data_IF_966078488378
#
_entry.id   IF_966078488378
#
_cell.length_a   1.000
_cell.length_b   1.000
_cell.length_c   1.000
_cell.angle_alpha   90.00
_cell.angle_beta   90.00
_cell.angle_gamma   90.00
#
_symmetry.space_group_name_H-M   'P 1'
#
loop_
_entity.id
_entity.type
_entity.pdbx_description
1 polymer ?
#
# COMPACT_ATOMS: atom_id res chain seq x y z
N UNK A 1 -10.36 -7.91 -11.25
CA UNK A 1 -11.08 -6.74 -10.42
C UNK A 1 -12.37 -7.43 -9.87
N UNK A 2 -12.76 -7.99 -8.51
CA UNK A 2 -13.59 -7.88 -7.99
C UNK A 2 -14.73 -6.81 -7.40
N UNK A 3 -14.10 -5.99 -7.44
CA UNK A 3 -15.24 -4.50 -6.87
C UNK A 3 -14.56 -3.11 -7.84
N UNK A 4 -15.80 -2.45 -7.44
CA UNK A 4 -15.15 -0.68 -7.98
C UNK A 4 -14.70 0.01 -6.82
N UNK A 5 -14.72 -0.33 -5.81
CA UNK A 5 -14.15 0.37 -4.45
C UNK A 5 -15.39 0.33 -3.44
N UNK A 6 -16.66 0.79 -3.90
CA UNK A 6 -17.92 1.02 -3.10
C UNK A 6 -18.76 -0.67 -3.02
N UNK A 7 -18.79 -0.83 -4.61
CA UNK A 7 -19.81 -2.47 -4.33
C UNK A 7 -18.44 -3.51 -5.14
N UNK A 8 -19.09 -5.07 -4.77
CA UNK A 8 -18.72 -5.86 -5.19
C UNK A 8 -19.27 -6.24 -6.28
N UNK A 9 -18.17 -6.82 -7.54
CA UNK A 9 -19.67 -6.96 -8.73
C UNK A 9 -20.06 -8.85 -8.60
N UNK A 10 -21.18 -8.93 -9.13
CA UNK A 10 -22.27 -9.87 -9.16
C UNK A 10 -21.44 -11.41 -9.58
N UNK A 11 -20.35 -11.19 -11.04
CA UNK A 11 -19.94 -12.41 -11.54
C UNK A 11 -18.66 -12.59 -10.42
N UNK A 12 -18.40 -11.87 -9.95
CA UNK A 12 -17.37 -12.22 -8.20
C UNK A 12 -17.82 -12.71 -7.56
N UNK A 13 -18.93 -12.56 -7.02
CA UNK A 13 -19.39 -13.01 -5.89
C UNK A 13 -20.03 -14.54 -6.57
N UNK A 14 -20.42 -15.20 -7.71
CA UNK A 14 -21.19 -16.18 -8.37
C UNK A 14 -19.85 -17.40 -8.17
N UNK A 15 -18.50 -16.00 -8.70
CA UNK A 15 -17.56 -17.12 -8.97
C UNK A 15 -16.42 -17.80 -7.73
N UNK A 16 -16.67 -16.71 -6.63
CA UNK A 16 -16.31 -17.31 -5.19
C UNK A 16 -17.03 -17.67 -4.08
N UNK A 17 -18.58 -17.83 -4.56
CA UNK A 17 -19.24 -19.08 -4.10
C UNK A 17 -18.86 -19.92 -4.85
N UNK A 18 -18.72 -20.15 -6.09
CA UNK A 18 -18.51 -21.79 -6.71
C UNK A 18 -17.24 -22.10 -6.34
N UNK A 19 -16.19 -21.56 -6.20
CA UNK A 19 -15.31 -22.01 -5.47
C UNK A 19 -14.98 -22.52 -3.79
N UNK A 20 -15.79 -21.72 -3.30
CA UNK A 20 -15.83 -22.04 -1.47
C UNK A 20 -17.10 -23.36 -1.73
N UNK A 21 -17.97 -23.51 -2.45
CA UNK A 21 -18.46 -24.54 -2.48
C UNK A 21 -17.54 -26.16 -2.83
N UNK A 22 -16.89 -26.15 -3.62
CA UNK A 22 -15.90 -26.66 -4.48
C UNK A 22 -14.59 -27.09 -2.87
N UNK A 23 -14.73 -26.08 -1.95
CA UNK A 23 -13.73 -26.45 -0.82
C UNK A 23 -12.36 -25.72 -1.36
N UNK A 24 -12.14 -24.77 -2.05
CA UNK A 24 -10.86 -23.77 -2.30
C UNK A 24 -10.68 -22.78 -1.44
N UNK A 25 -9.40 -22.93 -1.38
CA UNK A 25 -8.95 -21.68 -0.09
C UNK A 25 -8.51 -20.50 -0.88
N UNK A 26 -9.20 -19.42 -0.69
CA UNK A 26 -8.83 -18.42 -1.23
C UNK A 26 -8.54 -17.71 -0.84
N UNK A 27 -7.36 -16.78 -1.41
CA UNK A 27 -6.34 -15.71 -0.71
C UNK A 27 -6.08 -14.34 -2.03
N UNK A 28 -6.37 -13.69 -1.20
CA UNK A 28 -6.40 -11.84 -2.04
C UNK A 28 -4.48 -11.47 -2.10
N UNK A 29 -4.70 -10.91 -3.23
CA UNK A 29 -3.42 -10.58 -3.20
C UNK A 29 -3.71 -9.10 -3.93
N UNK A 30 -3.31 -8.37 -3.29
CA UNK A 30 -3.64 -6.43 -3.47
C UNK A 30 -2.73 -5.31 -3.49
N UNK A 31 -2.80 -4.67 -4.44
CA UNK A 31 -2.12 -3.39 -4.59
C UNK A 31 -2.30 -2.10 -3.46
N UNK A 32 -3.63 -2.61 -2.53
CA UNK A 32 -3.88 -1.74 -1.53
C UNK A 32 -2.66 -1.32 -0.60
N UNK A 33 -2.64 0.12 -0.25
CA UNK A 33 -2.13 0.38 1.16
C UNK A 33 -2.54 -0.21 2.06
N UNK A 34 -3.52 -0.45 2.21
CA UNK A 34 -4.11 -0.85 3.57
C UNK A 34 -3.38 -2.14 4.42
N UNK A 35 -3.13 -2.19 5.70
CA UNK A 35 -3.16 -3.44 6.27
C UNK A 35 -3.72 -4.98 5.83
N UNK A 36 -3.27 -6.06 6.25
CA UNK A 36 -4.07 -7.19 5.60
C UNK A 36 -5.29 -7.13 6.32
N UNK A 37 -5.32 -7.02 7.49
CA UNK A 37 -6.71 -7.01 8.65
C UNK A 37 -7.58 -5.76 8.39
N UNK A 38 -6.98 -4.66 8.15
CA UNK A 38 -8.14 -3.62 7.32
C UNK A 38 -8.63 -4.14 6.32
N UNK A 39 -7.91 -4.36 5.24
CA UNK A 39 -8.39 -4.83 3.69
C UNK A 39 -9.49 -6.13 4.05
N UNK A 40 -8.99 -6.90 4.83
CA UNK A 40 -10.13 -8.23 4.99
C UNK A 40 -11.71 -7.78 5.75
N UNK A 41 -11.68 -6.99 6.41
CA UNK A 41 -13.04 -6.46 7.40
C UNK A 41 -13.59 -5.04 6.68
N UNK A 42 -12.80 -4.79 5.51
CA UNK A 42 -13.57 -4.23 4.32
C UNK A 42 -14.79 -4.84 3.80
N UNK A 43 -14.43 -6.09 3.25
CA UNK A 43 -14.76 -7.44 2.15
C UNK A 43 -16.60 -7.59 2.57
N UNK A 44 -17.01 -7.57 3.81
CA UNK A 44 -18.42 -7.84 3.73
C UNK A 44 -18.97 -6.26 3.90
N UNK A 45 -18.20 -4.93 3.71
CA UNK A 45 -18.93 -3.56 3.38
C UNK A 45 -19.22 -3.89 2.00
N UNK A 46 -18.51 -4.97 1.32
CA UNK A 46 -18.63 -4.50 -0.43
C UNK A 46 -19.34 -5.67 -0.55
N UNK A 47 -19.81 -6.51 -0.38
CA UNK A 47 -21.08 -7.42 -0.63
C UNK A 47 -20.59 -8.73 -0.28
N UNK A 48 -19.43 -8.67 -0.12
CA UNK A 48 -18.35 -10.37 -0.25
C UNK A 48 -19.45 -10.94 1.16
N UNK A 49 -19.34 -12.21 1.23
CA UNK A 49 -19.64 -12.97 2.57
C UNK A 49 -18.58 -12.80 3.73
N UNK A 50 -18.58 -12.78 4.81
CA UNK A 50 -17.48 -13.28 5.77
C UNK A 50 -16.84 -14.64 5.89
N UNK A 51 -15.82 -14.45 5.89
CA UNK A 51 -14.96 -15.71 5.72
C UNK A 51 -14.69 -16.23 4.12
N UNK A 52 -15.49 -15.91 2.80
CA UNK A 52 -15.32 -15.85 1.63
C UNK A 52 -13.55 -15.86 1.45
N UNK A 53 -12.81 -15.78 2.21
CA UNK A 53 -11.89 -15.49 1.70
C UNK A 53 -10.85 -15.90 3.14
N UNK A 54 -9.37 -17.08 3.32
CA UNK A 54 -9.04 -17.15 4.41
C UNK A 54 -7.78 -16.14 4.78
N UNK A 55 -7.18 -15.23 4.02
CA UNK A 55 -6.80 -14.02 4.20
C UNK A 55 -6.22 -13.33 2.67
N UNK A 56 -5.36 -12.14 2.85
CA UNK A 56 -4.95 -11.18 2.10
C UNK A 56 -3.73 -11.04 2.45
N UNK A 57 -3.02 -10.72 1.08
CA UNK A 57 -1.73 -9.61 1.32
C UNK A 57 -1.49 -8.79 0.26
N UNK A 58 -1.61 -7.27 1.29
CA UNK A 58 -1.27 -6.18 0.55
C UNK A 58 -0.24 -5.95 0.28
N UNK A 59 0.47 -4.46 -0.42
CA UNK A 59 1.41 -3.87 -0.47
C UNK A 59 1.96 -3.27 0.68
N UNK A 60 0.56 -2.73 1.54
CA UNK A 60 1.09 -1.66 2.48
C UNK A 60 1.28 -3.12 3.97
N UNK A 61 0.54 -4.24 3.92
CA UNK A 61 1.31 -5.12 4.83
C UNK A 61 2.70 -5.40 4.60
N UNK A 62 3.19 -5.66 3.46
CA UNK A 62 4.48 -6.06 2.85
C UNK A 62 5.38 -4.76 3.66
N UNK A 63 4.79 -3.74 3.31
CA UNK A 63 5.79 -2.83 3.28
C UNK A 63 5.47 -2.91 5.33
N UNK A 64 5.16 -2.64 5.75
CA UNK A 64 4.78 -2.92 6.97
C UNK A 64 5.71 -3.71 7.68
N UNK A 65 5.28 -4.96 7.51
CA UNK A 65 6.37 -6.17 8.10
C UNK A 65 7.58 -5.91 7.60
N UNK A 66 8.20 -5.17 6.16
CA UNK A 66 9.76 -4.92 5.87
C UNK A 66 10.23 -3.57 6.74
N UNK A 67 9.36 -2.69 7.28
CA UNK A 67 9.32 -1.54 8.50
C UNK A 67 10.15 -2.47 9.50
N UNK A 68 9.10 -2.90 10.23
CA UNK A 68 9.31 -3.42 11.44
C UNK A 68 9.81 -4.76 11.81
N UNK A 69 10.81 -5.13 10.63
CA UNK A 69 12.03 -6.38 10.55
C UNK A 69 12.80 -5.46 10.43
N UNK A 70 13.27 -4.50 9.57
CA UNK A 70 14.46 -3.73 9.36
C UNK A 70 14.27 -2.96 10.86
N UNK A 71 13.44 -2.55 11.58
CA UNK A 71 13.76 -0.93 12.78
C UNK A 71 13.50 -1.83 14.11
N UNK A 72 13.25 -3.01 13.97
CA UNK A 72 12.61 -3.96 14.82
C UNK A 72 14.32 -3.69 15.87
N UNK A 73 15.32 -4.01 15.82
CA UNK A 73 16.28 -3.67 16.72
C UNK A 73 17.02 -2.24 17.01
N UNK A 74 16.44 -1.42 16.49
CA UNK A 74 17.20 0.28 16.48
C UNK A 74 16.74 0.38 17.75
N UNK A 75 17.85 0.68 18.60
CA UNK A 75 17.38 1.48 19.92
C UNK A 75 17.53 2.92 20.19
N UNK A 76 17.39 3.50 18.84
CA UNK A 76 16.98 5.04 19.23
C UNK A 76 15.49 4.77 17.50
N UNK A 77 14.60 5.50 17.96
CA UNK A 77 13.34 5.70 17.38
C UNK A 77 13.80 6.81 16.22
N UNK A 78 13.49 6.07 14.97
CA UNK A 78 13.71 6.90 13.68
C UNK A 78 12.47 7.68 13.69
N UNK A 79 12.59 8.92 13.21
CA UNK A 79 11.50 10.04 12.47
C UNK A 79 11.23 9.83 11.10
N UNK A 80 9.81 9.50 11.24
CA UNK A 80 8.76 8.52 10.19
C UNK A 80 7.91 10.14 9.90
N UNK A 81 8.05 10.12 8.46
CA UNK A 81 6.95 11.37 7.92
C UNK A 81 5.93 10.50 6.73
N UNK A 82 4.85 10.84 7.22
CA UNK A 82 3.76 9.98 6.87
C UNK A 82 2.78 9.99 6.24
N UNK A 83 2.77 9.91 5.06
CA UNK A 83 2.02 10.29 4.06
C UNK A 83 0.56 9.73 4.18
N UNK A 84 -0.56 10.11 4.04
CA UNK A 84 -1.74 9.21 4.06
C UNK A 84 -3.10 10.00 4.18
N UNK A 85 -4.09 9.67 3.64
CA UNK A 85 -5.50 10.63 3.59
C UNK A 85 -5.84 10.98 5.30
N UNK A 86 -5.50 12.26 5.31
CA UNK A 86 -5.91 12.70 6.51
C UNK A 86 -7.09 13.26 7.11
N UNK A 87 -8.30 13.09 6.06
CA UNK A 87 -9.32 13.43 6.38
C UNK A 87 -10.27 11.85 6.48
N UNK A 88 -9.89 11.07 5.99
CA UNK A 88 -10.50 9.92 6.43
C UNK A 88 -9.62 8.65 6.97
N UNK A 89 -8.40 9.34 7.37
CA UNK A 89 -7.37 8.67 8.60
C UNK A 89 -6.66 7.41 7.75
N UNK A 90 -6.78 6.71 6.25
CA UNK A 90 -6.73 5.89 6.02
C UNK A 90 -5.34 5.52 5.51
N UNK A 91 -4.68 4.92 6.48
CA UNK A 91 -3.47 4.70 6.47
C UNK A 91 -3.08 4.65 7.79
N UNK A 92 -2.99 5.67 8.88
CA UNK A 92 -3.04 5.68 10.33
C UNK A 92 -3.27 4.21 11.26
N UNK A 93 -3.78 3.21 10.47
CA UNK A 93 -3.44 1.68 11.60
C UNK A 93 -2.04 1.28 11.07
N UNK A 94 -1.34 2.16 10.22
CA UNK A 94 0.78 1.77 9.78
C UNK A 94 0.74 2.22 11.35
N UNK A 95 0.66 3.33 11.79
CA UNK A 95 1.16 3.04 12.84
C UNK A 95 1.65 2.36 14.02
N UNK A 96 0.32 1.47 13.99
CA UNK A 96 0.41 0.85 14.94
C UNK A 96 1.62 -0.50 14.67
N UNK A 97 2.06 -0.51 16.45
CA UNK A 97 3.15 -1.21 15.87
C UNK A 97 4.22 -0.90 15.08
N UNK A 98 4.86 -0.52 15.09
CA UNK A 98 6.30 0.43 14.51
C UNK A 98 6.51 1.54 15.68
N UNK A 99 8.28 1.14 15.71
CA UNK A 99 8.77 2.34 16.78
C UNK A 99 9.26 3.44 16.12
N UNK A 100 8.24 4.18 15.79
CA UNK A 100 8.93 5.72 14.99
C UNK A 100 8.36 6.73 15.89
N UNK A 101 9.01 7.74 16.17
CA UNK A 101 8.61 9.24 15.64
C UNK A 101 8.27 10.08 14.51
N UNK A 102 6.30 9.87 14.71
CA UNK A 102 6.05 10.54 13.62
C UNK A 102 6.16 12.15 13.60
N UNK A 103 6.67 12.35 12.20
CA UNK A 103 6.97 13.93 12.48
C UNK A 103 6.15 14.42 10.73
N UNK A 104 5.67 16.04 11.29
CA UNK A 104 4.90 16.77 10.64
C UNK A 104 5.84 17.42 9.19
N UNK A 105 6.83 17.83 9.15
CA UNK A 105 7.83 18.10 8.25
C UNK A 105 8.80 16.87 8.15
N UNK A 106 8.41 16.77 6.22
CA UNK A 106 9.65 15.99 6.15
C UNK A 106 11.27 16.46 6.68
N UNK A 107 11.62 17.51 6.85
CA UNK A 107 13.16 17.64 6.63
C UNK A 107 13.60 17.62 8.42
N UNK A 108 12.51 17.05 9.38
CA UNK A 108 12.73 16.45 10.23
C UNK A 108 12.97 14.68 10.45
N UNK A 109 12.41 14.16 8.97
CA UNK A 109 11.93 12.74 8.95
C UNK A 109 13.73 12.11 8.98
N UNK A 110 14.08 10.83 9.24
CA UNK A 110 14.72 9.80 8.75
C UNK A 110 14.66 9.12 7.64
N UNK A 111 13.20 8.55 7.59
CA UNK A 111 12.24 8.15 6.10
C UNK A 111 10.60 8.76 5.76
N UNK A 112 10.14 8.26 4.89
CA UNK A 112 9.11 8.83 4.56
C UNK A 112 7.80 7.09 4.43
N UNK A 113 7.21 6.98 4.88
CA UNK A 113 6.24 6.25 4.65
C UNK A 113 5.41 6.84 4.02
N UNK A 114 4.26 5.86 2.74
CA UNK A 114 3.64 7.05 1.94
C UNK A 114 2.93 5.77 1.50
N UNK A 115 1.51 5.87 2.04
CA UNK A 115 0.44 4.72 2.19
C UNK A 115 -0.96 5.55 0.80
N UNK A 116 -1.25 6.87 0.93
CA UNK A 116 -2.21 7.03 0.45
C UNK A 116 -2.22 8.71 0.27
N UNK A 117 -1.77 9.34 -1.00
CA UNK A 117 -2.23 10.71 -1.27
C UNK A 117 -2.98 11.68 -0.19
N UNK A 118 -1.96 12.63 0.54
CA UNK A 118 -3.08 13.79 0.89
C UNK A 118 -4.08 14.24 0.04
N UNK A 119 -5.11 14.63 0.59
CA UNK A 119 -6.41 14.82 -0.12
C UNK A 119 -6.54 15.86 -1.25
N UNK A 120 -6.00 17.16 -0.89
CA UNK A 120 -6.05 18.38 -1.53
C UNK A 120 -4.58 18.53 -2.18
N UNK A 121 -3.67 17.68 -1.96
CA UNK A 121 -2.57 17.78 -3.33
C UNK A 121 -2.79 17.11 -4.62
N UNK A 122 -2.19 17.72 -5.72
CA UNK A 122 -2.13 17.40 -7.02
C UNK A 122 -0.36 16.91 -7.06
N UNK A 123 -0.21 15.59 -7.70
CA UNK A 123 1.27 15.04 -8.22
C UNK A 123 2.19 16.49 -8.02
N UNK A 124 2.44 17.54 -9.06
CA UNK A 124 2.88 18.51 -8.61
C UNK A 124 3.55 19.33 -7.50
N UNK A 125 2.46 19.18 -6.87
CA UNK A 125 2.25 20.14 -5.14
C UNK A 125 2.91 19.13 -4.23
N UNK A 126 3.72 17.76 -4.70
CA UNK A 126 4.69 16.77 -4.01
C UNK A 126 6.13 17.66 -4.31
N UNK A 127 6.17 18.24 -5.08
CA UNK A 127 7.81 18.19 -5.91
C UNK A 127 8.47 18.92 -4.96
N UNK A 128 8.03 20.22 -3.79
CA UNK A 128 9.21 20.95 -2.79
C UNK A 128 9.65 19.61 -1.96
N UNK A 129 8.40 18.82 -1.19
CA UNK A 129 8.49 17.78 -0.56
C UNK A 129 9.79 17.12 -0.35
N UNK A 130 9.35 16.25 -2.22
CA UNK A 130 10.54 15.37 -2.89
C UNK A 130 11.89 15.81 -2.68
N UNK A 131 11.93 16.83 -3.09
CA UNK A 131 13.04 18.27 -3.39
C UNK A 131 13.87 18.27 -1.78
N UNK A 132 12.79 18.31 -0.72
CA UNK A 132 13.57 18.42 0.52
C UNK A 132 14.11 16.79 0.99
N UNK A 133 13.34 16.54 0.75
CA UNK A 133 13.84 14.73 1.03
C UNK A 133 14.77 14.10 0.33
N UNK A 134 15.45 14.82 -1.17
CA UNK A 134 16.24 14.27 -1.84
C UNK A 134 17.13 14.43 -1.22
N UNK A 135 17.63 16.05 -1.02
CA UNK A 135 18.57 16.68 -0.38
C UNK A 135 19.10 16.06 0.88
N UNK A 136 18.13 15.50 1.54
CA UNK A 136 18.79 14.93 2.60
C UNK A 136 18.91 13.19 2.76
N UNK A 137 18.54 12.65 1.45
CA UNK A 137 19.04 11.30 0.77
C UNK A 137 17.69 10.34 1.53
N UNK A 138 16.34 10.89 2.31
CA UNK A 138 15.65 10.05 2.64
C UNK A 138 15.09 8.79 1.64
N UNK A 139 14.98 7.75 2.45
CA UNK A 139 14.19 6.81 1.91
C UNK A 139 13.09 6.92 2.09
N UNK A 140 12.40 6.44 0.62
CA UNK A 140 10.52 6.37 0.70
C UNK A 140 10.10 4.90 1.14
N UNK A 141 9.21 4.79 1.73
CA UNK A 141 8.83 3.54 1.60
C UNK A 141 7.35 3.47 1.29
N UNK A 142 7.23 3.27 -0.19
CA UNK A 142 5.71 3.29 -0.65
C UNK A 142 5.13 1.97 -0.49
N UNK A 143 3.82 2.03 -0.10
CA UNK A 143 2.91 0.94 0.29
C UNK A 143 1.81 0.87 -1.12
N UNK A 144 1.83 1.56 -2.04
CA UNK A 144 0.86 1.51 -3.38
C UNK A 144 1.89 1.67 -4.41
N UNK A 145 1.80 0.48 -5.30
CA UNK A 145 2.60 0.34 -6.56
C UNK A 145 1.73 1.12 -7.65
N UNK A 146 0.41 1.35 -7.46
CA UNK A 146 -0.24 1.84 -8.08
C UNK A 146 0.21 2.92 -8.69
N UNK A 147 -0.33 3.39 -9.91
CA UNK A 147 -0.33 5.04 -10.33
C UNK A 147 -1.54 5.93 -10.31
N UNK A 148 -2.72 5.23 -10.43
CA UNK A 148 -4.09 5.31 -10.72
C UNK A 148 -4.78 4.41 -9.99
N UNK A 149 -6.00 4.83 -9.35
CA UNK A 149 -7.10 4.25 -8.88
C UNK A 149 -7.85 3.53 -9.57
N UNK A 150 -8.80 2.92 -9.15
CA UNK A 150 -9.81 2.18 -9.94
C UNK A 150 -11.37 2.15 -9.35
N UNK A 151 -11.03 3.37 -8.14
CA UNK A 151 -12.05 3.41 -7.78
C UNK A 151 -12.83 4.81 -8.83
N UNK A 152 -14.26 4.25 -9.22
CA UNK A 152 -15.33 5.21 -10.11
C UNK A 152 -15.73 6.17 -9.01
N UNK A 153 -15.97 7.92 -9.41
CA UNK A 153 -16.66 8.82 -9.22
C UNK A 153 -16.35 8.97 -7.80
N UNK A 154 -14.78 9.15 -7.79
CA UNK A 154 -13.98 10.16 -6.62
C UNK A 154 -13.58 11.37 -7.20
N UNK A 155 -14.43 12.65 -7.13
CA UNK A 155 -14.22 13.75 -7.24
C UNK A 155 -12.92 13.85 -6.69
N UNK A 156 -12.11 13.26 -6.20
CA UNK A 156 -10.71 13.47 -5.36
C UNK A 156 -9.75 12.91 -5.92
N UNK A 157 -8.51 13.29 -6.52
CA UNK A 157 -7.07 12.34 -6.97
C UNK A 157 -7.48 11.01 -7.17
N UNK A 158 -7.33 10.67 -8.85
CA UNK A 158 -7.13 9.31 -9.76
C UNK A 158 -5.93 8.85 -9.14
N UNK A 159 -5.00 9.65 -8.68
CA UNK A 159 -3.72 9.38 -8.91
C UNK A 159 -3.18 8.61 -7.39
N UNK A 160 -2.72 7.48 -7.13
CA UNK A 160 -1.90 6.90 -6.31
C UNK A 160 -0.56 7.24 -5.98
N UNK A 161 0.11 6.79 -4.79
CA UNK A 161 1.27 6.43 -3.84
C UNK A 161 2.32 6.06 -5.36
N UNK A 162 2.13 5.29 -6.06
CA UNK A 162 3.28 4.43 -7.04
C UNK A 162 4.12 6.02 -8.13
N UNK A 163 2.92 6.76 -7.95
CA UNK A 163 2.91 8.10 -9.16
C UNK A 163 3.97 8.75 -8.09
N UNK A 164 3.81 9.39 -7.21
CA UNK A 164 4.50 10.16 -6.65
C UNK A 164 6.12 9.21 -5.98
N UNK A 165 5.97 8.31 -5.85
CA UNK A 165 7.11 7.20 -6.01
C UNK A 165 7.90 7.21 -7.46
N UNK A 166 7.73 7.41 -8.23
CA UNK A 166 8.08 7.23 -9.32
C UNK A 166 8.56 9.07 -9.97
N UNK A 167 8.08 9.52 -9.20
CA UNK A 167 8.22 11.26 -9.44
C UNK A 167 9.65 11.23 -8.34
N UNK A 168 9.69 10.73 -7.73
CA UNK A 168 10.47 10.74 -6.90
C UNK A 168 12.14 9.98 -7.01
N UNK A 169 11.91 8.54 -7.49
CA UNK A 169 12.66 8.10 -8.30
C UNK A 169 13.49 8.70 -9.35
N UNK A 170 12.61 9.52 -10.09
CA UNK A 170 13.20 10.50 -11.73
C UNK A 170 13.64 11.50 -10.68
N UNK A 171 13.98 12.22 -9.67
CA UNK A 171 14.57 12.85 -9.53
C UNK A 171 15.87 12.46 -8.49
N UNK A 172 16.17 10.91 -8.44
CA UNK A 172 17.51 10.25 -7.96
C UNK A 172 16.87 9.82 -6.82
N UNK A 173 15.98 9.81 -6.16
CA UNK A 173 15.42 9.46 -4.68
C UNK A 173 15.36 8.09 -5.05
N UNK A 174 15.55 7.54 -3.48
CA UNK A 174 15.60 6.31 -3.04
C UNK A 174 13.95 5.65 -2.82
N UNK A 175 13.16 5.08 -3.92
CA UNK A 175 12.17 4.34 -3.34
C UNK A 175 12.18 2.97 -2.94
N UNK A 176 11.55 2.26 -2.15
CA UNK A 176 11.69 0.70 -1.46
C UNK A 176 9.95 0.72 -1.69
N UNK A 177 9.37 -0.06 -2.82
CA UNK A 177 7.53 -0.37 -3.14
C UNK A 177 8.16 -2.35 -3.28
N UNK A 178 6.71 -2.40 -2.48
CA UNK A 178 6.27 -3.85 -2.94
C UNK A 178 5.09 -3.81 -3.43
N UNK A 179 4.77 -4.72 -3.98
CA UNK A 179 3.46 -5.24 -4.69
C UNK A 179 3.33 -5.78 -5.73
N UNK A 180 2.20 -6.14 -6.89
CA UNK A 180 2.37 -6.67 -7.88
C UNK A 180 2.65 -5.30 -9.12
N UNK A 181 3.11 -5.83 -10.31
CA UNK A 181 3.42 -6.95 -10.69
C UNK A 181 5.08 -7.43 -9.41
N UNK A 182 5.33 -8.55 -8.76
CA UNK A 182 6.14 -8.54 -7.84
C UNK A 182 7.31 -9.44 -8.86
N UNK A 183 8.34 -8.48 -9.45
CA UNK A 183 9.68 -9.46 -10.20
C UNK A 183 10.11 -10.61 -9.02
N UNK A 184 10.16 -10.49 -7.90
CA UNK A 184 10.21 -11.86 -7.13
C UNK A 184 9.47 -12.82 -7.25
N UNK A 185 8.09 -12.78 -7.60
CA UNK A 185 7.14 -13.86 -7.87
C UNK A 185 7.71 -14.95 -9.32
N UNK A 186 7.95 -13.47 -9.98
CA UNK A 186 7.82 -14.36 -11.45
C UNK A 186 9.84 -14.66 -11.43
N UNK A 187 10.50 -14.71 -11.16
CA UNK A 187 12.36 -15.11 -11.24
C UNK A 187 12.03 -16.53 -10.24
N UNK A 188 11.42 -17.14 -9.30
CA UNK A 188 11.26 -18.22 -8.46
C UNK A 188 10.37 -18.84 -9.16
N UNK A 189 9.06 -18.78 -9.89
CA UNK A 189 8.40 -19.68 -10.86
C UNK A 189 9.21 -19.81 -12.05
N UNK A 190 9.65 -19.05 -12.96
CA UNK A 190 10.88 -19.66 -13.58
C UNK A 190 11.44 -20.21 -13.69
N UNK A 191 12.73 -20.77 -12.58
CA UNK A 191 13.79 -21.62 -11.74
C UNK A 191 12.95 -23.03 -11.52
N UNK A 192 11.56 -23.12 -11.00
CA UNK A 192 11.01 -23.96 -10.91
C UNK A 192 10.33 -24.91 -11.94
N UNK A 193 10.54 -24.28 -13.56
CA UNK A 193 10.40 -24.77 -15.03
C UNK A 193 11.43 -25.34 -15.52
N UNK A 194 12.78 -25.06 -14.89
CA UNK A 194 13.91 -25.71 -15.45
C UNK A 194 14.69 -26.95 -14.42
N UNK A 195 13.19 -27.44 -13.91
CA UNK A 195 14.19 -28.18 -12.66
C UNK A 195 12.43 -29.65 -13.12
#
# INVERSE_FOLDING_TARGET
VMHDGKFGYEHAFNSIDILNSNNKNLFIISNSSKRSKSSIDRLPKLGFKKNSFINTVTSGEMIWQLLKKKFLSDKNKKNCFHIYDEEKEDGLDFRDGLNFNFVEKVEEADLILACTPFVKLQPIDYIPLLEAAYNKEITMYCANPDFETVEINTNNNIFCMGAIGEIYKKMGGNVIIKGKPCLLYTSDAADEQDR
#
